data_IF_094059045541
#
_entry.id   IF_094059045541
#
_cell.length_a   1.000
_cell.length_b   1.000
_cell.length_c   1.000
_cell.angle_alpha   90.00
_cell.angle_beta   90.00
_cell.angle_gamma   90.00
#
_symmetry.space_group_name_H-M   'P 1'
#
loop_
_entity.id
_entity.type
_entity.pdbx_description
1 polymer ?
#
# COMPACT_ATOMS: atom_id res chain seq x y z
N UNK A 1 -18.44 3.97 4.93
CA UNK A 1 -17.35 4.51 5.33
C UNK A 1 -15.98 4.02 4.55
N UNK A 2 -15.65 4.23 3.68
CA UNK A 2 -14.13 3.84 3.37
C UNK A 2 -12.98 4.32 4.61
N UNK A 3 -12.40 3.63 5.19
CA UNK A 3 -11.48 3.38 6.35
C UNK A 3 -10.39 3.56 5.74
N UNK A 4 -9.98 3.58 4.71
CA UNK A 4 -8.13 3.78 4.17
C UNK A 4 -8.64 5.03 2.78
N UNK A 5 -9.78 5.33 2.69
CA UNK A 5 -9.37 6.79 1.32
C UNK A 5 -8.29 7.55 1.25
N UNK A 6 -7.52 8.03 2.56
CA UNK A 6 -6.65 8.81 1.95
C UNK A 6 -5.67 8.20 1.65
N UNK A 7 -5.29 6.64 2.45
CA UNK A 7 -3.94 5.82 1.95
C UNK A 7 -4.31 5.64 0.39
N UNK A 8 -5.57 5.20 0.06
CA UNK A 8 -5.80 4.80 -1.70
C UNK A 8 -5.48 6.08 -2.08
N UNK A 9 -6.27 7.26 -1.95
CA UNK A 9 -5.63 8.40 -2.31
C UNK A 9 -3.60 9.08 -2.65
N UNK A 10 -3.32 8.46 -1.57
CA UNK A 10 -1.71 8.85 -1.47
C UNK A 10 -1.20 7.52 -2.28
N UNK A 11 -1.49 6.30 -1.92
CA UNK A 11 -0.75 5.25 -3.06
C UNK A 11 -0.67 5.99 -4.05
N UNK A 12 -2.12 5.91 -4.85
CA UNK A 12 -2.53 6.33 -5.99
C UNK A 12 -1.16 7.59 -6.66
N UNK A 13 -1.25 8.67 -5.73
CA UNK A 13 -0.74 9.87 -6.39
C UNK A 13 1.28 9.87 -5.83
N UNK A 14 1.50 9.00 -5.48
CA UNK A 14 2.96 8.63 -4.42
C UNK A 14 3.88 7.29 -5.66
N UNK A 15 3.16 6.62 -5.85
CA UNK A 15 2.97 5.19 -6.32
C UNK A 15 4.64 5.69 -7.20
N UNK A 16 4.51 6.21 -8.05
CA UNK A 16 5.59 6.39 -9.12
C UNK A 16 6.97 6.86 -8.40
N UNK A 17 6.80 8.02 -7.47
CA UNK A 17 7.89 8.69 -7.23
C UNK A 17 8.44 7.34 -6.03
N UNK A 18 7.47 6.55 -5.52
CA UNK A 18 8.33 5.82 -4.15
C UNK A 18 8.67 4.63 -4.65
N UNK A 19 8.25 4.07 -6.12
CA UNK A 19 9.13 3.32 -6.87
C UNK A 19 10.83 3.46 -7.39
N UNK A 20 11.06 4.83 -7.68
CA UNK A 20 11.95 5.31 -7.65
C UNK A 20 12.76 5.44 -6.59
N UNK A 21 12.45 6.03 -5.37
CA UNK A 21 12.80 5.98 -4.17
C UNK A 21 13.43 4.86 -3.63
N UNK A 22 12.46 3.57 -3.83
CA UNK A 22 13.09 2.67 -2.92
C UNK A 22 13.31 1.49 -3.51
N UNK A 23 13.38 1.48 -4.98
CA UNK A 23 14.23 0.33 -5.48
C UNK A 23 15.50 0.47 -5.57
N UNK A 24 16.36 1.61 -5.56
CA UNK A 24 17.98 1.27 -5.40
C UNK A 24 18.02 1.19 -3.38
N UNK A 25 17.22 0.61 -2.57
CA UNK A 25 16.81 -0.01 -1.40
C UNK A 25 16.70 -1.03 -1.53
N UNK A 26 16.62 -1.70 -2.31
CA UNK A 26 14.95 -2.81 -2.15
C UNK A 26 16.70 -3.69 -2.84
N UNK A 27 17.36 -2.74 -4.43
CA UNK A 27 18.22 -3.54 -4.99
C UNK A 27 19.53 -3.73 -4.04
N UNK A 28 19.91 -2.86 -2.94
CA UNK A 28 20.76 -3.09 -1.78
C UNK A 28 21.13 -4.42 -1.12
N UNK A 29 19.49 -4.10 -0.61
CA UNK A 29 18.97 -5.12 0.46
C UNK A 29 19.26 -6.23 0.06
N UNK A 30 18.72 -6.83 -1.48
CA UNK A 30 18.79 -8.04 -1.71
C UNK A 30 19.49 -8.25 -2.62
N UNK A 31 20.15 -9.15 -1.77
CA UNK A 31 21.50 -9.69 -2.24
C UNK A 31 21.16 -11.04 -3.05
N UNK A 32 20.64 -10.98 -4.64
CA UNK A 32 20.31 -12.53 -4.69
C UNK A 32 21.40 -12.94 -5.78
N UNK A 33 22.38 -13.52 -5.01
CA UNK A 33 22.84 -14.00 -5.90
C UNK A 33 21.86 -15.16 -6.52
N UNK A 34 21.95 -15.21 -8.09
CA UNK A 34 21.06 -16.33 -8.70
C UNK A 34 19.63 -16.56 -8.54
N UNK A 35 18.61 -15.97 -7.72
CA UNK A 35 17.64 -16.10 -7.68
C UNK A 35 17.18 -14.98 -9.00
N UNK A 36 17.48 -13.89 -9.39
CA UNK A 36 17.29 -13.30 -10.33
C UNK A 36 16.76 -14.05 -11.65
N UNK A 37 18.08 -15.45 -11.86
CA UNK A 37 17.83 -15.96 -12.77
C UNK A 37 16.73 -16.98 -12.48
N UNK A 38 16.50 -17.39 -11.41
CA UNK A 38 15.60 -17.95 -11.35
C UNK A 38 13.92 -17.35 -11.25
N UNK A 39 14.09 -16.47 -10.73
CA UNK A 39 12.83 -16.11 -10.80
C UNK A 39 12.13 -15.26 -12.39
N UNK A 40 13.22 -14.97 -13.37
CA UNK A 40 13.48 -14.70 -14.57
C UNK A 40 12.51 -16.01 -15.31
N UNK A 41 13.51 -17.32 -15.35
CA UNK A 41 12.75 -18.21 -15.94
C UNK A 41 11.13 -18.83 -15.38
N UNK A 42 11.12 -19.01 -14.35
CA UNK A 42 9.62 -18.84 -13.83
C UNK A 42 9.05 -18.58 -14.09
N UNK A 43 9.01 -17.36 -14.00
CA UNK A 43 7.91 -15.73 -14.46
C UNK A 43 8.11 -15.69 -16.18
N UNK A 44 8.93 -15.94 -16.23
CA UNK A 44 8.56 -16.28 -17.99
C UNK A 44 8.15 -17.11 -18.87
N UNK A 45 8.00 -18.90 -18.47
CA UNK A 45 7.04 -19.75 -18.26
C UNK A 45 5.50 -19.45 -17.87
N UNK A 46 5.70 -18.87 -16.77
CA UNK A 46 4.00 -18.73 -16.08
C UNK A 46 3.44 -17.80 -17.30
N UNK A 47 4.04 -16.73 -17.56
CA UNK A 47 3.72 -15.27 -18.58
C UNK A 47 3.19 -15.80 -20.23
N UNK A 48 3.84 -17.05 -20.16
CA UNK A 48 3.42 -18.05 -21.67
C UNK A 48 2.39 -18.66 -21.72
N UNK A 49 1.65 -18.74 -20.15
CA UNK A 49 0.54 -19.98 -20.14
C UNK A 49 -1.13 -18.83 -20.80
N UNK A 50 -1.50 -19.39 -22.15
CA UNK A 50 -2.65 -18.52 -22.59
C UNK A 50 -3.42 -18.36 -21.75
N UNK A 51 -4.36 -17.14 -22.23
CA UNK A 51 -5.69 -17.06 -21.03
C UNK A 51 -4.90 -16.43 -19.63
N UNK A 52 -3.65 -16.03 -19.67
CA UNK A 52 -3.40 -15.45 -18.13
C UNK A 52 -3.81 -14.03 -18.47
N UNK A 53 -4.83 -13.75 -17.14
CA UNK A 53 -5.22 -12.18 -17.38
C UNK A 53 -4.49 -10.98 -16.45
N UNK A 54 -3.24 -11.19 -15.76
CA UNK A 54 -2.26 -10.71 -14.86
C UNK A 54 -0.78 -11.37 -15.03
N UNK A 55 -0.19 -11.07 -16.03
CA UNK A 55 1.20 -11.16 -15.93
C UNK A 55 2.07 -11.12 -15.15
N UNK A 56 3.08 -11.69 -14.50
CA UNK A 56 4.31 -11.27 -13.61
C UNK A 56 5.48 -10.55 -14.02
N UNK A 57 5.88 -9.57 -12.58
CA UNK A 57 6.81 -8.34 -13.77
C UNK A 57 8.27 -9.60 -13.10
N UNK A 58 9.10 -9.55 -14.44
CA UNK A 58 10.28 -10.59 -14.84
C UNK A 58 11.31 -10.61 -13.61
N UNK A 59 11.54 -8.79 -13.55
CA UNK A 59 12.59 -8.19 -13.18
C UNK A 59 12.18 -8.66 -11.33
N UNK A 60 13.21 -9.58 -10.62
CA UNK A 60 12.79 -9.43 -9.03
C UNK A 60 12.98 -8.33 -8.45
N UNK A 61 14.05 -7.57 -8.56
CA UNK A 61 13.77 -6.14 -7.96
C UNK A 61 12.75 -4.93 -8.08
N UNK A 62 12.14 -5.00 -9.09
CA UNK A 62 10.94 -4.25 -9.69
C UNK A 62 9.66 -4.65 -9.20
N UNK A 63 9.53 -6.69 -9.09
CA UNK A 63 8.66 -7.02 -8.32
C UNK A 63 8.81 -6.89 -7.12
N UNK A 64 9.76 -7.33 -6.26
CA UNK A 64 9.76 -7.11 -4.66
C UNK A 64 10.05 -5.76 -4.45
N UNK A 65 10.27 -4.50 -5.04
CA UNK A 65 9.79 -3.07 -4.84
C UNK A 65 8.37 -2.71 -4.85
N UNK A 66 7.94 -3.12 -6.08
CA UNK A 66 6.24 -3.18 -5.88
C UNK A 66 5.65 -3.43 -4.41
N UNK A 67 6.04 -4.75 -4.24
CA UNK A 67 5.53 -5.69 -3.28
C UNK A 67 5.41 -4.89 -1.82
N UNK A 68 6.76 -4.42 -1.76
CA UNK A 68 7.01 -3.73 -0.30
C UNK A 68 6.46 -2.41 -0.09
N UNK A 69 6.16 -1.80 -1.66
CA UNK A 69 5.18 -0.39 -1.38
C UNK A 69 3.78 -0.62 -1.11
N UNK A 70 3.37 -1.83 -1.62
CA UNK A 70 2.04 -2.19 -1.57
C UNK A 70 2.12 -2.74 0.31
N UNK A 71 2.80 -3.62 0.57
CA UNK A 71 3.28 -3.16 2.28
C UNK A 71 3.19 -2.25 2.75
N UNK A 72 3.58 -1.48 2.37
CA UNK A 72 3.73 -0.33 3.15
C UNK A 72 2.56 0.53 3.71
N UNK A 73 1.85 0.86 2.12
CA UNK A 73 0.43 1.39 2.38
C UNK A 73 -0.54 0.39 2.83
N UNK A 74 -0.21 -1.33 2.91
CA UNK A 74 -1.25 -1.71 3.90
C UNK A 74 -0.97 -1.06 5.07
N UNK A 75 0.23 -0.88 5.70
CA UNK A 75 0.21 -0.31 7.11
C UNK A 75 -0.05 0.70 7.75
N UNK A 76 0.00 1.40 6.49
CA UNK A 76 -0.66 3.04 6.58
C UNK A 76 -1.93 2.90 6.81
N UNK A 77 -2.78 1.99 5.67
CA UNK A 77 -4.36 1.70 6.05
C UNK A 77 -4.65 1.24 7.27
N UNK A 78 -4.15 0.68 7.74
CA UNK A 78 -4.65 -0.04 9.47
C UNK A 78 -4.49 1.53 10.15
N UNK A 79 -3.20 2.06 10.06
CA UNK A 79 -3.12 3.57 10.89
C UNK A 79 -4.59 4.52 10.62
N UNK A 80 -4.62 4.13 9.80
CA UNK A 80 -6.06 5.16 8.91
C UNK A 80 -7.08 4.74 9.52
N UNK A 81 -7.06 3.78 9.38
CA UNK A 81 -8.57 3.26 10.16
C UNK A 81 -8.63 2.95 11.29
N UNK A 82 -7.68 2.83 12.27
CA UNK A 82 -7.37 3.44 13.31
C UNK A 82 -7.54 4.60 14.05
N UNK A 83 -6.90 5.51 13.47
CA UNK A 83 -7.80 7.03 13.26
C UNK A 83 -8.77 7.17 13.61
N UNK A 84 -9.28 6.90 12.46
CA UNK A 84 -11.19 6.92 12.14
C UNK A 84 -11.92 6.31 13.33
N UNK A 85 -11.34 5.58 13.91
CA UNK A 85 -11.97 4.30 14.86
C UNK A 85 -11.77 4.56 15.98
N UNK A 86 -10.85 4.84 16.55
CA UNK A 86 -9.97 4.89 17.71
C UNK A 86 -9.89 6.25 18.50
N UNK A 87 -10.43 6.87 19.48
CA UNK A 87 -10.28 7.96 19.82
C UNK A 87 -8.76 8.61 20.16
N UNK A 88 -8.58 7.06 20.98
CA UNK A 88 -7.12 7.11 21.66
C UNK A 88 -5.81 7.24 20.80
N UNK A 89 -6.03 7.08 19.27
CA UNK A 89 -5.41 7.20 17.93
C UNK A 89 -5.13 8.42 17.17
N UNK A 90 -6.44 9.08 18.02
CA UNK A 90 -5.85 10.73 17.05
C UNK A 90 -5.01 11.58 18.36
N UNK A 91 -3.77 11.18 17.75
CA UNK A 91 -2.46 11.79 19.00
C UNK A 91 -2.66 13.78 18.60
N UNK A 92 -2.57 14.24 17.85
CA UNK A 92 -3.26 15.69 17.33
C UNK A 92 -4.67 16.49 17.55
N UNK A 93 -4.60 17.50 18.20
CA UNK A 93 -5.97 18.16 18.18
C UNK A 93 -6.65 18.38 17.43
N UNK A 94 -5.86 18.75 16.26
CA UNK A 94 -6.44 18.62 14.78
C UNK A 94 -7.10 16.95 14.23
N UNK A 95 -6.63 16.12 14.65
CA UNK A 95 -7.07 15.11 14.43
C UNK A 95 -8.27 14.40 15.25
N UNK A 96 -8.39 15.18 16.32
CA UNK A 96 -9.24 14.99 17.93
C UNK A 96 -10.69 15.86 16.83
N UNK A 97 -10.42 17.08 16.75
CA UNK A 97 -11.20 17.72 16.08
C UNK A 97 -12.07 17.50 14.75
N UNK A 98 -11.34 17.37 14.07
CA UNK A 98 -11.74 16.41 12.56
C UNK A 98 -12.47 15.51 12.43
N UNK A 99 -11.96 14.49 13.15
CA UNK A 99 -12.87 13.48 13.57
C UNK A 99 -13.94 12.87 14.24
N UNK A 100 -13.62 14.11 15.32
CA UNK A 100 -14.89 14.24 16.74
C UNK A 100 -15.99 14.82 15.90
N UNK A 101 -15.92 15.86 15.09
CA UNK A 101 -17.02 16.66 14.22
C UNK A 101 -17.62 15.35 13.18
N UNK A 102 -16.83 14.76 12.63
CA UNK A 102 -17.76 13.92 11.84
C UNK A 102 -18.60 12.90 12.39
N UNK A 103 -17.51 12.38 13.49
CA UNK A 103 -18.70 11.37 14.18
C UNK A 103 -19.47 11.76 15.12
N UNK A 104 -19.87 13.57 15.71
CA UNK A 104 -20.97 14.21 16.02
C UNK A 104 -22.07 13.84 15.29
N UNK A 105 -21.79 14.29 13.65
CA UNK A 105 -22.68 14.90 12.47
C UNK A 105 -23.37 12.94 11.62
N UNK A 106 -22.26 11.76 12.22
CA UNK A 106 -23.38 10.66 11.90
C UNK A 106 -23.87 10.33 12.88
N UNK A 107 -23.81 10.54 14.30
CA UNK A 107 -24.79 10.56 15.13
C UNK A 107 -25.87 11.43 14.81
N UNK A 108 -26.20 12.17 14.65
CA UNK A 108 -27.25 13.43 14.12
C UNK A 108 -28.00 12.73 12.94
N UNK A 109 -27.64 11.92 12.09
CA UNK A 109 -28.15 11.79 10.89
C UNK A 109 -29.18 10.29 11.09
N UNK A 110 -28.37 9.01 12.10
CA UNK A 110 -28.79 8.57 12.46
C UNK A 110 -30.16 8.01 13.77
N UNK A 111 -30.30 9.40 14.66
CA UNK A 111 -31.21 10.00 15.41
C UNK A 111 -32.54 10.39 14.18
N UNK A 112 -32.35 11.25 13.20
CA UNK A 112 -33.39 11.63 11.99
C UNK A 112 -34.31 10.31 11.35
#
# INVERSE_FOLDING_TARGET
DNTHAATDYFKNAMKPSLITAFRPIVDSTIHVEGADKDWSSITNVYNKIPFISKPLETNLTDFVSARVIDLMFMMVANEEAGIRTKYELRKTDLLKKVFGYAEAELKKRHQQ
#
